data_IF_168961021234
#
_entry.id   IF_168961021234
#
_cell.length_a   1.000
_cell.length_b   1.000
_cell.length_c   1.000
_cell.angle_alpha   90.00
_cell.angle_beta   90.00
_cell.angle_gamma   90.00
#
_symmetry.space_group_name_H-M   'P 1'
#
loop_
_entity.id
_entity.type
_entity.pdbx_description
1 polymer ?
#
# COMPACT_ATOMS: atom_id res chain seq x y z
N UNK A 1 -24.15 -12.04 35.74
CA UNK A 1 -24.73 -13.36 34.67
C UNK A 1 -23.84 -12.81 33.65
N UNK A 2 -22.95 -13.62 33.30
CA UNK A 2 -22.25 -13.80 32.02
C UNK A 2 -22.24 -12.52 31.28
N UNK A 3 -21.35 -12.12 30.91
CA UNK A 3 -20.14 -11.37 29.68
C UNK A 3 -19.53 -12.25 29.49
N UNK A 4 -19.16 -12.83 28.48
CA UNK A 4 -18.09 -13.04 27.53
C UNK A 4 -18.37 -13.94 26.18
N UNK A 5 -18.49 -13.64 24.89
CA UNK A 5 -18.57 -14.93 23.86
C UNK A 5 -17.79 -13.58 22.75
N UNK A 6 -16.49 -13.25 23.20
CA UNK A 6 -15.65 -12.92 22.05
C UNK A 6 -14.94 -14.12 21.64
N UNK A 7 -15.44 -14.51 20.18
CA UNK A 7 -15.09 -15.67 19.89
C UNK A 7 -13.44 -15.89 19.78
N UNK A 8 -12.71 -16.95 20.79
CA UNK A 8 -11.47 -17.42 20.83
C UNK A 8 -11.06 -18.00 19.22
N UNK A 9 -10.57 -16.67 18.15
CA UNK A 9 -9.79 -16.92 17.22
C UNK A 9 -8.93 -17.70 17.52
N UNK A 10 -9.03 -18.78 17.51
CA UNK A 10 -8.11 -20.17 17.72
C UNK A 10 -6.47 -19.84 16.78
N UNK A 11 -5.42 -19.43 16.92
CA UNK A 11 -4.88 -18.94 16.28
C UNK A 11 -3.67 -20.27 16.33
N UNK A 12 -4.13 -21.18 15.00
CA UNK A 12 -3.31 -21.72 14.16
C UNK A 12 -2.20 -21.48 13.93
N UNK A 13 -0.96 -21.37 14.22
CA UNK A 13 0.36 -20.72 13.42
C UNK A 13 0.78 -21.34 12.44
N UNK A 14 0.18 -22.69 12.04
CA UNK A 14 0.91 -24.09 11.17
C UNK A 14 0.15 -23.66 9.30
N UNK A 15 -0.98 -23.03 9.67
CA UNK A 15 -1.29 -22.11 8.22
C UNK A 15 -1.64 -20.89 7.82
N UNK A 16 -1.27 -20.02 8.30
CA UNK A 16 -0.65 -18.81 7.86
C UNK A 16 -0.11 -18.49 6.76
N UNK A 17 -0.55 -17.84 6.04
CA UNK A 17 0.94 -17.33 4.99
C UNK A 17 1.25 -15.46 5.11
N UNK A 18 2.33 -15.60 5.86
CA UNK A 18 2.97 -13.86 6.17
C UNK A 18 3.69 -13.78 4.81
N UNK A 19 2.97 -12.57 4.34
CA UNK A 19 3.35 -11.56 3.51
C UNK A 19 4.53 -10.72 3.74
N UNK A 20 5.97 -10.67 3.21
CA UNK A 20 7.00 -9.85 3.88
C UNK A 20 7.45 -8.94 2.95
N UNK A 21 6.71 -7.96 2.88
CA UNK A 21 7.51 -6.99 1.38
C UNK A 21 8.84 -6.22 1.14
N UNK A 22 9.65 -6.31 2.64
CA UNK A 22 11.21 -6.10 2.62
C UNK A 22 12.19 -7.30 2.35
N UNK A 23 11.04 -8.61 2.33
CA UNK A 23 12.48 -9.87 1.61
C UNK A 23 11.90 -9.80 0.39
N UNK A 24 10.69 -9.05 -0.56
CA UNK A 24 10.49 -9.69 -1.55
C UNK A 24 11.47 -9.56 -2.67
N UNK A 25 12.16 -10.56 -3.40
CA UNK A 25 12.50 -10.22 -4.57
C UNK A 25 12.70 -9.58 -5.87
N UNK A 26 11.40 -9.55 -6.30
CA UNK A 26 10.17 -8.77 -7.16
C UNK A 26 10.25 -7.69 -6.83
N UNK A 27 10.23 -7.11 -5.56
CA UNK A 27 9.76 -6.01 -5.02
C UNK A 27 9.83 -4.37 -6.06
N UNK A 28 8.21 -4.06 -6.30
CA UNK A 28 8.89 -2.96 -7.47
C UNK A 28 7.14 -2.71 -8.01
N UNK A 29 7.07 -1.62 -8.87
CA UNK A 29 6.05 -0.84 -9.54
C UNK A 29 5.19 -2.17 -10.33
N UNK A 30 6.02 -2.93 -11.03
CA UNK A 30 5.57 -3.91 -12.30
C UNK A 30 4.79 -4.93 -11.30
N UNK A 31 5.60 -5.85 -10.47
CA UNK A 31 5.82 -6.79 -9.70
C UNK A 31 4.24 -6.83 -8.70
N UNK A 32 4.73 -4.88 -7.79
CA UNK A 32 3.45 -4.84 -6.78
C UNK A 32 2.06 -4.30 -7.71
N UNK A 33 1.97 -3.88 -8.63
CA UNK A 33 1.17 -3.83 -9.34
C UNK A 33 -0.09 -4.70 -9.81
N UNK A 34 0.56 -6.31 -9.79
CA UNK A 34 -0.49 -7.40 -9.87
C UNK A 34 0.06 -8.12 -8.77
N UNK A 35 0.38 -7.72 -8.25
CA UNK A 35 0.34 -8.61 -6.49
C UNK A 35 -1.04 -8.73 -6.01
N UNK A 36 -1.27 -10.19 -5.05
CA UNK A 36 -2.24 -10.22 -4.45
C UNK A 36 -2.46 -9.37 -3.52
N UNK A 37 -1.44 -8.35 -2.98
CA UNK A 37 -1.55 -7.37 -1.56
C UNK A 37 -2.58 -6.67 -2.32
N UNK A 38 -2.08 -6.12 -3.60
CA UNK A 38 -2.42 -4.91 -4.28
C UNK A 38 -4.00 -5.38 -4.59
N UNK A 39 -4.90 -6.71 -4.93
CA UNK A 39 -5.78 -7.01 -5.59
C UNK A 39 -6.41 -6.81 -4.05
N UNK A 40 -6.12 -7.48 -2.84
CA UNK A 40 -6.78 -7.60 -1.56
C UNK A 40 -6.97 -6.76 -0.97
N UNK A 41 -5.52 -6.03 -0.64
CA UNK A 41 -6.02 -4.41 0.00
C UNK A 41 -6.07 -2.97 -0.81
N UNK A 42 -5.76 -3.54 -1.68
CA UNK A 42 -6.24 -1.86 -2.99
C UNK A 42 -5.06 -1.15 -3.20
N UNK A 43 -5.25 -0.19 -3.77
CA UNK A 43 -5.00 1.25 -3.57
C UNK A 43 -6.27 1.89 -4.31
N UNK A 44 -6.48 2.90 -3.30
CA UNK A 44 -7.81 3.53 -3.51
C UNK A 44 -7.82 4.05 -5.10
N UNK A 45 -8.70 3.44 -5.73
CA UNK A 45 -8.87 3.63 -7.51
C UNK A 45 -8.75 5.16 -8.13
N UNK A 46 -9.36 6.34 -6.83
CA UNK A 46 -9.40 7.37 -7.38
C UNK A 46 -7.88 8.32 -6.52
N UNK A 47 -6.87 7.18 -6.39
CA UNK A 47 -5.62 8.30 -5.52
C UNK A 47 -6.06 8.28 -4.07
N UNK A 48 -4.86 8.74 -3.62
CA UNK A 48 -4.87 9.52 -2.24
C UNK A 48 -4.69 11.27 -2.84
N UNK A 49 -5.57 11.60 -2.17
CA UNK A 49 -5.21 13.05 -2.53
C UNK A 49 -4.64 13.40 -1.19
N UNK A 50 -3.15 14.21 -1.44
CA UNK A 50 -2.38 14.40 -0.53
C UNK A 50 -2.04 16.18 -0.48
N UNK A 51 -2.76 16.69 0.53
CA UNK A 51 -2.28 18.07 0.63
C UNK A 51 -0.94 18.66 0.70
N UNK A 52 -0.62 19.97 0.10
CA UNK A 52 0.36 21.16 0.64
C UNK A 52 1.09 20.73 1.03
N UNK A 53 0.71 20.20 3.06
CA UNK A 53 1.33 20.70 4.02
C UNK A 53 1.62 19.13 4.60
N UNK A 54 0.77 17.83 3.86
CA UNK A 54 1.30 16.39 3.84
C UNK A 54 2.39 16.18 2.77
N UNK A 55 2.79 17.32 1.69
CA UNK A 55 3.40 17.20 0.95
C UNK A 55 4.72 17.39 1.34
N UNK A 56 4.86 18.48 2.02
CA UNK A 56 5.78 19.05 2.54
C UNK A 56 6.52 18.14 3.72
N UNK A 57 5.15 17.55 4.84
CA UNK A 57 5.86 16.88 5.78
C UNK A 57 6.75 15.38 5.12
N UNK A 58 6.14 15.13 4.14
CA UNK A 58 7.02 13.76 3.11
C UNK A 58 8.49 14.05 2.72
N UNK A 59 8.14 15.55 1.63
CA UNK A 59 9.74 15.53 2.36
C UNK A 59 10.57 15.99 3.36
N UNK A 60 9.87 16.46 4.61
CA UNK A 60 11.09 16.58 5.25
C UNK A 60 11.42 14.96 5.72
N UNK A 61 10.40 14.20 5.78
CA UNK A 61 11.06 12.36 6.01
C UNK A 61 11.99 11.92 4.53
N UNK A 62 11.51 12.25 3.47
CA UNK A 62 12.62 11.61 2.90
C UNK A 62 13.89 12.47 2.50
N UNK A 63 14.17 13.51 3.35
CA UNK A 63 15.27 14.68 3.31
C UNK A 63 16.34 14.00 4.76
N UNK A 64 15.28 13.01 5.85
CA UNK A 64 15.71 12.49 7.11
C UNK A 64 16.45 11.14 6.17
N UNK A 65 15.92 11.04 5.47
CA UNK A 65 16.11 9.41 4.78
C UNK A 65 15.23 7.99 5.63
N UNK A 66 14.27 8.60 6.20
CA UNK A 66 13.21 7.71 6.66
C UNK A 66 12.09 7.27 5.76
N UNK A 67 12.12 8.09 4.32
CA UNK A 67 10.94 7.24 3.38
C UNK A 67 12.17 7.60 2.40
N UNK A 68 12.03 6.68 1.36
CA UNK A 68 12.48 6.95 -0.12
C UNK A 68 12.34 8.23 -0.48
N UNK A 69 12.95 8.54 -1.81
CA UNK A 69 12.82 10.09 -2.12
C UNK A 69 11.44 10.24 -3.07
N UNK A 70 10.89 11.30 -2.83
CA UNK A 70 9.42 11.81 -3.44
C UNK A 70 9.74 11.71 -5.10
N UNK A 71 9.45 10.56 -5.78
CA UNK A 71 8.89 10.94 -7.22
C UNK A 71 7.54 10.96 -7.39
N UNK A 72 7.38 12.06 -7.46
CA UNK A 72 5.65 12.47 -7.79
C UNK A 72 6.08 12.60 -9.49
N UNK A 73 5.44 12.27 -10.10
CA UNK A 73 4.93 12.38 -11.61
C UNK A 73 3.63 12.61 -11.73
N UNK A 74 3.48 14.25 -12.66
CA UNK A 74 2.39 14.81 -13.00
C UNK A 74 1.91 13.72 -13.82
N UNK A 75 0.64 13.59 -13.73
CA UNK A 75 -0.08 12.92 -14.96
C UNK A 75 0.11 13.93 -16.22
N UNK A 76 0.28 13.65 -17.19
CA UNK A 76 0.04 14.33 -18.93
C UNK A 76 -0.85 13.77 -19.11
N UNK A 77 -1.82 14.25 -19.34
CA UNK A 77 -3.10 14.03 -20.58
C UNK A 77 -2.48 13.21 -21.50
N UNK A 78 -2.75 11.61 -21.35
CA UNK A 78 -2.28 10.80 -22.35
C UNK A 78 -3.67 10.95 -23.01
N UNK A 79 -3.71 9.68 -24.39
CA UNK A 79 -4.63 9.91 -25.10
C UNK A 79 -5.92 8.76 -24.20
N UNK A 80 -7.32 9.33 -24.23
CA UNK A 80 -8.21 8.61 -23.57
C UNK A 80 -8.03 7.26 -23.44
N UNK A 81 -7.75 6.44 -22.46
CA UNK A 81 -7.17 5.19 -22.77
C UNK A 81 -8.50 4.78 -22.21
N UNK A 82 -9.79 3.95 -23.20
CA UNK A 82 -10.80 3.57 -22.86
C UNK A 82 -10.95 2.36 -22.34
N UNK A 83 -10.88 2.06 -20.73
CA UNK A 83 -11.32 0.56 -20.86
C UNK A 83 -12.50 -0.33 -21.31
N UNK A 84 -12.02 -1.43 -22.19
CA UNK A 84 -13.19 -1.88 -22.68
C UNK A 84 -13.54 -3.01 -21.18
#
# INVERSE_FOLDING_TARGET
MNSTAHGEHDSHPADSVVVDCDRCLVRGPSACGDCVVTFLLGAPPAGIEIDADEMAALGVLSEAGLTPPLRLVTPVAGPETQAV
#
